data_IF_684310866278
#
_entry.id   IF_684310866278
#
_cell.length_a   1.000
_cell.length_b   1.000
_cell.length_c   1.000
_cell.angle_alpha   90.00
_cell.angle_beta   90.00
_cell.angle_gamma   90.00
#
_symmetry.space_group_name_H-M   'P 1'
#
loop_
_entity.id
_entity.type
_entity.pdbx_description
1 polymer ?
#
# COMPACT_ATOMS: atom_id res chain seq x y z
N UNK A 1 18.03 -29.67 -32.78
CA UNK A 1 19.16 -28.22 -32.96
C UNK A 1 17.82 -26.84 -32.49
N UNK A 2 18.44 -26.41 -31.25
CA UNK A 2 17.92 -25.02 -30.69
C UNK A 2 18.91 -24.07 -32.24
N UNK A 3 18.08 -22.71 -31.90
CA UNK A 3 19.15 -21.69 -32.61
C UNK A 3 19.29 -20.73 -31.45
N UNK A 4 20.48 -20.40 -31.35
CA UNK A 4 21.36 -19.66 -30.70
C UNK A 4 20.11 -18.10 -29.97
N UNK A 5 19.78 -17.77 -31.32
CA UNK A 5 18.73 -16.58 -30.88
C UNK A 5 17.24 -16.87 -30.07
N UNK A 6 16.81 -18.10 -30.34
CA UNK A 6 15.56 -18.68 -29.26
C UNK A 6 16.16 -18.89 -27.74
N UNK A 7 17.25 -19.33 -27.89
CA UNK A 7 17.85 -19.22 -26.38
C UNK A 7 17.86 -17.61 -25.61
N UNK A 8 18.81 -17.19 -26.70
CA UNK A 8 19.02 -16.13 -26.02
C UNK A 8 17.47 -15.17 -25.88
N UNK A 9 16.83 -14.63 -26.44
CA UNK A 9 15.28 -14.31 -26.59
C UNK A 9 14.30 -15.33 -25.17
N UNK A 10 14.52 -16.06 -24.69
CA UNK A 10 14.09 -17.50 -23.38
C UNK A 10 14.32 -16.54 -22.40
N UNK A 11 15.78 -16.30 -22.49
CA UNK A 11 16.75 -16.02 -21.12
C UNK A 11 16.32 -14.45 -21.16
N UNK A 12 16.42 -13.43 -21.98
CA UNK A 12 15.91 -11.90 -21.95
C UNK A 12 14.74 -11.97 -21.55
N UNK A 13 13.81 -12.87 -21.70
CA UNK A 13 12.68 -12.55 -20.73
C UNK A 13 11.84 -13.20 -19.75
N UNK A 14 13.06 -14.26 -19.19
CA UNK A 14 13.05 -14.70 -18.12
C UNK A 14 13.47 -13.92 -17.43
N UNK A 15 14.78 -12.89 -17.71
CA UNK A 15 15.31 -12.05 -17.05
C UNK A 15 14.10 -11.06 -16.92
N UNK A 16 13.53 -9.96 -17.66
CA UNK A 16 12.58 -9.27 -17.52
C UNK A 16 11.57 -9.73 -16.40
N UNK A 17 11.39 -11.30 -16.27
CA UNK A 17 9.95 -11.18 -15.49
C UNK A 17 9.96 -11.42 -14.35
N UNK A 18 11.61 -11.90 -13.90
CA UNK A 18 12.44 -12.29 -12.45
C UNK A 18 12.58 -10.36 -12.28
N UNK A 19 13.16 -9.42 -12.98
CA UNK A 19 12.65 -8.01 -12.47
C UNK A 19 11.52 -7.28 -12.33
N UNK A 20 10.44 -7.83 -13.26
CA UNK A 20 9.41 -7.11 -12.40
C UNK A 20 9.00 -7.84 -10.88
N UNK A 21 9.27 -9.40 -10.91
CA UNK A 21 8.67 -9.69 -9.82
C UNK A 21 9.51 -9.48 -8.71
N UNK A 22 10.75 -9.11 -8.67
CA UNK A 22 11.60 -8.26 -7.89
C UNK A 22 10.76 -7.09 -7.33
N UNK A 23 10.57 -5.92 -8.22
CA UNK A 23 10.25 -4.29 -8.05
C UNK A 23 9.07 -5.13 -7.40
N UNK A 24 8.06 -5.72 -7.61
CA UNK A 24 6.95 -6.11 -7.15
C UNK A 24 6.80 -6.31 -5.34
N UNK A 25 8.08 -6.94 -5.43
CA UNK A 25 8.36 -7.46 -3.77
C UNK A 25 8.98 -6.32 -2.93
N UNK A 26 10.04 -5.81 -3.74
CA UNK A 26 10.20 -4.73 -3.12
C UNK A 26 9.21 -3.36 -2.29
N UNK A 27 8.44 -3.62 -3.33
CA UNK A 27 7.29 -2.51 -2.91
C UNK A 27 6.64 -3.10 -2.18
N UNK A 28 6.17 -4.55 -2.30
CA UNK A 28 5.27 -4.66 -1.05
C UNK A 28 6.03 -4.32 0.28
N UNK A 29 7.50 -5.01 0.25
CA UNK A 29 8.18 -4.60 1.48
C UNK A 29 8.04 -3.94 2.24
N UNK A 30 8.15 -2.40 1.09
CA UNK A 30 8.59 -1.41 1.49
C UNK A 30 6.63 -0.39 2.41
N UNK A 31 6.06 -0.91 1.14
CA UNK A 31 4.17 -0.65 2.27
C UNK A 31 4.18 -1.15 3.50
N UNK A 32 4.70 -2.53 3.51
CA UNK A 32 4.47 -3.06 4.75
C UNK A 32 5.32 -2.86 5.68
N UNK A 33 6.97 -1.92 5.88
CA UNK A 33 7.54 -1.37 6.77
C UNK A 33 6.67 0.18 7.02
N UNK A 34 5.88 0.88 6.20
CA UNK A 34 5.36 2.28 5.69
C UNK A 34 4.00 1.41 7.35
N UNK A 35 3.51 0.65 6.87
CA UNK A 35 2.44 -0.38 7.81
C UNK A 35 3.03 -0.14 9.26
N UNK A 36 3.99 -0.70 9.46
CA UNK A 36 4.40 -0.77 10.68
C UNK A 36 4.70 0.44 11.59
N UNK A 37 5.06 1.15 10.74
CA UNK A 37 5.27 2.76 11.17
C UNK A 37 4.06 3.28 11.46
N UNK A 38 3.02 2.99 11.46
CA UNK A 38 2.01 3.56 12.07
C UNK A 38 1.29 3.58 13.62
N UNK A 39 1.10 4.14 13.98
CA UNK A 39 0.77 3.77 15.81
C UNK A 39 -0.49 3.28 15.74
N UNK A 40 -0.93 2.39 16.71
CA UNK A 40 -2.10 1.60 16.28
C UNK A 40 -3.79 2.35 16.29
N UNK A 41 -3.18 3.89 16.32
CA UNK A 41 -4.70 4.65 16.36
C UNK A 41 -4.40 4.78 15.31
N UNK A 42 -3.37 5.18 14.37
CA UNK A 42 -3.57 5.66 13.04
C UNK A 42 -3.83 4.29 12.02
N UNK A 43 -3.74 2.84 12.69
CA UNK A 43 -3.72 1.66 11.75
C UNK A 43 -5.73 1.50 11.96
N UNK A 44 -6.67 2.23 13.12
CA UNK A 44 -7.72 1.68 13.40
C UNK A 44 -8.18 2.56 12.08
N UNK A 45 -7.62 4.01 12.16
CA UNK A 45 -8.18 4.87 11.15
C UNK A 45 -7.95 4.71 9.81
N UNK A 46 -6.97 3.90 9.73
CA UNK A 46 -6.72 3.80 8.46
C UNK A 46 -7.44 2.31 7.25
N UNK A 47 -7.87 1.17 8.70
CA UNK A 47 -8.80 0.14 8.55
C UNK A 47 -10.04 0.57 8.35
N UNK A 48 -10.76 2.02 9.14
CA UNK A 48 -11.65 2.41 8.42
C UNK A 48 -12.09 3.29 7.22
N UNK A 49 -10.96 4.15 6.82
CA UNK A 49 -11.07 5.03 6.50
C UNK A 49 -10.99 4.66 4.72
N UNK A 50 -9.93 3.08 4.71
CA UNK A 50 -10.00 2.11 4.08
C UNK A 50 -11.63 1.45 2.78
N UNK A 51 -12.53 1.00 3.93
CA UNK A 51 -13.55 0.52 3.81
C UNK A 51 -14.47 1.62 3.99
N UNK A 52 -14.36 2.84 3.02
CA UNK A 52 -15.42 4.14 2.55
C UNK A 52 -15.68 4.33 3.91
N UNK A 53 -15.46 4.43 4.96
CA UNK A 53 -16.37 4.97 6.19
C UNK A 53 -16.22 6.39 5.92
N UNK A 54 -17.25 7.36 6.02
CA UNK A 54 -17.29 8.87 6.47
C UNK A 54 -16.59 9.38 7.45
N UNK A 55 -15.44 10.38 7.33
CA UNK A 55 -15.14 10.83 9.25
C UNK A 55 -15.95 10.77 10.13
N UNK A 56 -16.90 11.53 9.83
CA UNK A 56 -18.43 11.41 10.49
C UNK A 56 -18.59 10.07 11.46
N UNK A 57 -18.28 8.87 10.95
CA UNK A 57 -19.01 7.98 11.23
C UNK A 57 -17.79 7.36 11.92
N UNK A 58 -16.01 7.59 11.43
CA UNK A 58 -14.98 7.11 12.12
C UNK A 58 -14.98 7.80 13.05
N UNK A 59 -15.08 8.78 13.38
CA UNK A 59 -15.36 9.67 14.81
C UNK A 59 -16.00 8.99 16.06
N UNK A 60 -17.28 8.68 15.33
CA UNK A 60 -18.32 7.69 16.42
C UNK A 60 -17.97 6.70 16.91
N UNK A 61 -17.31 5.80 15.75
CA UNK A 61 -16.86 4.42 15.75
C UNK A 61 -15.60 4.20 17.34
N UNK A 62 -14.65 5.47 16.95
CA UNK A 62 -13.30 5.73 17.58
C UNK A 62 -13.49 6.19 19.18
N UNK A 63 -15.05 7.01 19.09
CA UNK A 63 -15.02 7.82 20.39
C UNK A 63 -13.99 9.20 20.22
N UNK A 64 -13.90 9.95 19.02
CA UNK A 64 -13.19 10.88 18.81
C UNK A 64 -14.18 12.21 18.37
N UNK A 65 -13.55 13.45 18.06
CA UNK A 65 -13.81 14.47 17.19
C UNK A 65 -13.40 13.66 15.62
N UNK A 66 -14.62 14.57 14.97
CA UNK A 66 -14.19 14.61 13.58
C UNK A 66 -12.84 15.24 13.10
N UNK A 67 -12.08 16.29 14.04
CA UNK A 67 -11.05 16.82 13.72
C UNK A 67 -9.79 15.96 13.99
N UNK A 68 -9.94 15.46 15.30
CA UNK A 68 -9.12 14.28 15.50
C UNK A 68 -9.09 12.95 14.09
N UNK A 69 -9.95 12.61 13.20
CA UNK A 69 -9.69 11.90 12.50
C UNK A 69 -9.31 12.52 11.42
N UNK A 70 -9.33 14.09 11.14
CA UNK A 70 -8.54 14.44 9.67
C UNK A 70 -7.33 14.78 10.32
N UNK A 71 -6.88 14.59 11.36
CA UNK A 71 -5.32 14.53 11.82
C UNK A 71 -4.82 13.43 11.85
N UNK A 72 -5.60 12.27 12.16
CA UNK A 72 -4.53 10.76 11.91
C UNK A 72 -4.69 10.61 10.53
N UNK A 73 -5.91 10.94 9.97
CA UNK A 73 -5.60 10.56 8.34
C UNK A 73 -4.63 11.94 7.53
N UNK A 74 -4.05 12.54 7.63
CA UNK A 74 -3.37 13.73 7.48
C UNK A 74 -1.49 12.51 7.68
N UNK A 75 -1.72 12.28 8.99
CA UNK A 75 -0.26 11.88 9.67
C UNK A 75 -0.32 9.79 9.14
N UNK A 76 -1.46 9.48 8.49
CA UNK A 76 -1.63 8.20 7.84
C UNK A 76 -1.15 8.40 6.32
N UNK A 77 -1.78 9.45 5.53
CA UNK A 77 -1.12 9.62 4.48
C UNK A 77 0.27 10.19 4.37
N UNK A 78 0.75 10.46 5.16
CA UNK A 78 2.44 11.17 5.20
C UNK A 78 3.29 9.98 5.46
N UNK A 79 3.08 9.54 6.30
CA UNK A 79 3.53 7.85 6.33
C UNK A 79 3.34 6.95 6.21
N UNK A 80 2.08 6.60 5.34
CA UNK A 80 2.26 5.63 4.07
C UNK A 80 3.14 6.28 2.46
N UNK A 81 2.91 7.48 2.79
CA UNK A 81 4.07 8.06 1.41
C UNK A 81 2.40 8.35 0.55
N UNK A 82 1.46 8.20 0.67
CA UNK A 82 0.38 8.75 -0.32
C UNK A 82 -0.23 9.89 -1.10
N UNK A 83 0.32 10.10 -1.96
CA UNK A 83 -0.39 11.62 -2.66
C UNK A 83 -2.13 11.59 -2.48
N UNK A 84 -2.63 10.75 -2.97
CA UNK A 84 -3.89 10.26 -2.82
C UNK A 84 -4.87 9.33 -1.83
N UNK A 85 -6.06 9.61 -1.37
CA UNK A 85 -6.78 8.56 -0.69
C UNK A 85 -6.84 7.56 -1.82
N UNK A 86 -7.10 7.70 -2.96
CA UNK A 86 -7.12 6.49 -4.00
C UNK A 86 -5.48 5.47 -3.98
N UNK A 87 -4.48 6.08 -3.92
CA UNK A 87 -3.10 5.51 -3.83
C UNK A 87 -3.30 4.97 -2.49
N UNK A 88 -3.34 5.71 -1.47
CA UNK A 88 -3.50 4.98 -0.14
C UNK A 88 -4.31 3.45 0.01
N UNK A 89 -5.23 3.36 -0.68
CA UNK A 89 -6.31 2.22 -0.82
C UNK A 89 -5.71 1.09 -1.90
N UNK A 90 -4.98 1.64 -2.77
CA UNK A 90 -4.29 0.80 -3.61
C UNK A 90 -3.08 0.00 -2.85
N UNK A 91 -2.25 0.84 -2.18
CA UNK A 91 -1.08 0.24 -1.35
C UNK A 91 -1.91 -0.83 0.07
N UNK A 92 -2.12 -0.48 0.41
CA UNK A 92 -3.65 -1.16 1.64
C UNK A 92 -3.71 -2.93 0.47
N UNK A 93 -4.76 -2.47 -0.58
CA UNK A 93 -5.25 -3.73 -1.31
C UNK A 93 -3.65 -4.89 -1.87
N UNK A 94 -2.71 -4.37 -2.17
CA UNK A 94 -1.69 -4.74 -2.50
C UNK A 94 -0.73 -5.56 -1.57
N UNK A 95 -1.06 -5.66 0.11
CA UNK A 95 -0.46 -5.82 0.92
C UNK A 95 -1.65 -7.22 1.68
N UNK A 96 -2.90 -6.86 1.19
CA UNK A 96 -3.49 -8.09 1.96
C UNK A 96 -4.11 -9.25 0.83
N UNK A 97 -3.49 -9.57 -0.29
CA UNK A 97 -3.37 -10.09 -1.12
C UNK A 97 -2.36 -11.50 -1.45
#
# INVERSE_FOLDING_TARGET
PFRDQDLLDRVQRALEKDQHTRQELKEQDRIRERLESLTPREREVLNLITRGKPNKVVAADLGVSQRTVEIHRARVMEKMGASSFAQLVRMVLDTEA
#
